data_IF_210902972424
#
_entry.id   IF_210902972424
#
_cell.length_a   1.000
_cell.length_b   1.000
_cell.length_c   1.000
_cell.angle_alpha   90.00
_cell.angle_beta   90.00
_cell.angle_gamma   90.00
#
_symmetry.space_group_name_H-M   'P 1'
#
loop_
_entity.id
_entity.type
_entity.pdbx_description
1 polymer ?
#
# COMPACT_ATOMS: atom_id res chain seq x y z
N UNK A 1 -49.52 -34.48 21.39
CA UNK A 1 -48.78 -35.63 23.01
C UNK A 1 -47.90 -36.45 22.36
N UNK A 2 -46.65 -36.46 23.58
CA UNK A 2 -45.65 -37.73 23.56
C UNK A 2 -44.91 -37.90 22.59
N UNK A 3 -43.63 -37.94 22.56
CA UNK A 3 -42.92 -37.67 23.71
C UNK A 3 -41.42 -37.74 23.42
N UNK A 4 -40.82 -36.62 24.52
CA UNK A 4 -39.31 -36.68 24.51
C UNK A 4 -38.70 -37.83 24.10
N UNK A 5 -37.69 -37.75 23.88
CA UNK A 5 -35.86 -38.42 23.37
C UNK A 5 -35.01 -37.22 23.48
N UNK A 6 -34.55 -37.22 24.48
CA UNK A 6 -32.99 -36.33 24.38
C UNK A 6 -32.01 -37.29 23.97
N UNK A 7 -31.69 -36.77 22.66
CA UNK A 7 -30.07 -37.05 21.90
C UNK A 7 -29.28 -35.91 22.24
N UNK A 8 -28.22 -36.21 23.36
CA UNK A 8 -27.14 -35.03 23.79
C UNK A 8 -26.20 -35.70 22.32
N UNK A 9 -25.44 -35.22 21.73
CA UNK A 9 -24.66 -34.96 20.69
C UNK A 9 -23.63 -34.23 20.60
N UNK A 10 -22.90 -34.44 22.02
CA UNK A 10 -21.69 -34.12 22.42
C UNK A 10 -20.97 -33.81 20.70
N UNK A 11 -20.94 -32.73 20.18
CA UNK A 11 -19.91 -31.97 19.21
C UNK A 11 -18.89 -31.59 19.23
N UNK A 12 -18.42 -32.32 19.43
CA UNK A 12 -16.62 -32.15 19.76
C UNK A 12 -16.22 -30.87 18.93
N UNK A 13 -16.33 -29.77 19.97
CA UNK A 13 -15.39 -28.71 19.04
C UNK A 13 -13.90 -28.67 18.52
N UNK A 14 -14.01 -29.24 17.61
CA UNK A 14 -12.42 -29.22 16.76
C UNK A 14 -12.04 -27.62 16.38
N UNK A 15 -12.01 -27.09 17.78
CA UNK A 15 -11.24 -26.10 18.04
C UNK A 15 -9.63 -26.79 17.22
N UNK A 16 -9.22 -26.98 15.98
CA UNK A 16 -8.02 -26.87 15.62
C UNK A 16 -7.34 -25.03 16.06
N UNK A 17 -6.18 -25.79 16.01
CA UNK A 17 -5.18 -24.36 16.83
C UNK A 17 -5.09 -23.83 14.99
N UNK A 18 -5.96 -22.83 15.05
CA UNK A 18 -5.99 -21.96 13.08
C UNK A 18 -3.77 -22.05 13.23
N UNK A 19 -2.64 -22.66 12.91
CA UNK A 19 -1.65 -22.54 12.74
C UNK A 19 -1.82 -20.78 12.27
N UNK A 20 -1.76 -19.66 12.79
CA UNK A 20 -1.14 -18.48 12.52
C UNK A 20 -0.06 -18.95 12.15
N UNK A 21 0.36 -19.12 10.64
CA UNK A 21 1.37 -18.63 10.06
C UNK A 21 1.97 -17.03 10.53
N UNK A 22 2.62 -17.50 11.47
CA UNK A 22 3.55 -16.10 11.83
C UNK A 22 4.55 -15.83 10.27
N UNK A 23 4.14 -14.80 9.84
CA UNK A 23 4.09 -14.57 8.69
C UNK A 23 5.80 -13.73 9.67
N UNK A 24 7.06 -14.43 9.95
CA UNK A 24 7.96 -13.94 10.20
C UNK A 24 8.38 -12.34 9.43
N UNK A 25 8.88 -11.66 10.14
CA UNK A 25 8.51 -9.89 10.73
C UNK A 25 8.68 -9.47 8.69
N UNK A 26 7.32 -9.49 8.31
CA UNK A 26 7.57 -8.99 6.96
C UNK A 26 8.24 -8.25 6.55
N UNK A 27 9.86 -8.43 6.06
CA UNK A 27 10.41 -7.55 5.89
C UNK A 27 10.21 -6.57 5.15
N UNK A 28 10.20 -5.06 5.68
CA UNK A 28 9.29 -3.66 5.61
C UNK A 28 9.90 -3.11 4.85
N UNK A 29 10.05 -3.04 3.22
CA UNK A 29 11.01 -2.66 2.46
C UNK A 29 10.47 -1.09 2.28
N UNK A 30 11.65 -0.15 3.20
CA UNK A 30 11.56 0.88 2.92
C UNK A 30 12.95 1.57 2.25
N UNK A 31 12.05 2.93 1.83
CA UNK A 31 13.31 3.41 0.79
C UNK A 31 13.26 5.19 1.05
N UNK A 32 14.37 5.60 1.75
CA UNK A 32 14.25 7.19 2.03
C UNK A 32 14.51 8.35 0.47
N UNK A 33 13.20 9.06 0.66
CA UNK A 33 13.28 10.03 -0.48
C UNK A 33 13.52 11.09 -0.02
N UNK A 34 14.99 11.84 -0.56
CA UNK A 34 15.05 13.36 0.36
C UNK A 34 14.60 14.19 -0.51
N UNK A 35 14.31 15.41 0.18
CA UNK A 35 13.55 16.55 -0.32
C UNK A 35 14.73 17.76 -0.77
N UNK A 36 15.85 16.99 -0.83
CA UNK A 36 17.24 18.57 -0.72
C UNK A 36 17.12 18.72 -2.16
N UNK A 37 17.20 20.21 -2.33
CA UNK A 37 17.65 20.76 -3.74
C UNK A 37 16.46 21.27 -4.34
N UNK A 38 14.89 20.88 -3.31
CA UNK A 38 13.50 21.37 -4.04
C UNK A 38 12.60 22.27 -3.14
N UNK A 39 12.35 23.26 -3.84
CA UNK A 39 11.43 24.10 -3.28
C UNK A 39 9.78 23.51 -3.70
N UNK A 40 9.47 22.80 -2.52
CA UNK A 40 7.60 22.63 -2.60
C UNK A 40 6.72 23.47 -2.79
N UNK A 41 7.37 24.53 -2.59
CA UNK A 41 6.75 25.73 -2.76
C UNK A 41 6.13 25.89 -4.84
N UNK A 42 7.08 25.35 -5.08
CA UNK A 42 6.92 25.63 -6.37
C UNK A 42 6.65 24.39 -7.32
N UNK A 43 5.65 24.97 -7.81
CA UNK A 43 4.71 23.91 -8.68
C UNK A 43 5.92 22.71 -8.82
N UNK A 44 6.89 22.60 -10.44
CA UNK A 44 7.16 22.41 -11.02
C UNK A 44 8.66 21.05 -10.03
N UNK A 45 8.82 21.81 -9.01
CA UNK A 45 9.62 21.03 -7.99
C UNK A 45 8.64 19.68 -7.36
N UNK A 46 7.32 20.23 -6.96
CA UNK A 46 6.62 19.54 -6.64
C UNK A 46 6.28 18.09 -7.45
N UNK A 47 6.41 18.63 -8.54
CA UNK A 47 6.39 17.66 -9.94
C UNK A 47 7.00 16.52 -9.27
N UNK A 48 8.51 17.11 -9.72
CA UNK A 48 9.20 16.31 -9.28
C UNK A 48 9.76 15.67 -8.33
N UNK A 49 8.90 16.22 -6.86
CA UNK A 49 8.67 15.01 -5.79
C UNK A 49 8.04 13.91 -6.09
N UNK A 50 6.73 14.30 -6.93
CA UNK A 50 5.81 13.53 -6.91
C UNK A 50 6.39 12.18 -7.87
N UNK A 51 6.94 12.57 -8.61
CA UNK A 51 7.50 11.79 -9.71
C UNK A 51 8.74 10.43 -8.60
N UNK A 52 9.40 11.40 -7.64
CA UNK A 52 10.23 10.59 -7.01
C UNK A 52 9.80 9.46 -6.11
N UNK A 53 8.29 10.38 -5.05
CA UNK A 53 7.94 9.40 -4.69
C UNK A 53 7.11 8.13 -5.31
N UNK A 54 6.78 8.19 -6.42
CA UNK A 54 6.11 7.20 -7.29
C UNK A 54 6.90 6.18 -7.89
N UNK A 55 8.06 6.42 -8.23
CA UNK A 55 9.34 5.28 -8.16
C UNK A 55 9.67 4.82 -7.22
N UNK A 56 9.51 5.59 -5.96
CA UNK A 56 9.80 4.79 -4.80
C UNK A 56 8.51 3.63 -4.32
N UNK A 57 7.78 4.44 -4.30
CA UNK A 57 6.24 3.07 -3.95
C UNK A 57 6.54 2.11 -4.83
N UNK A 58 6.69 2.37 -6.22
CA UNK A 58 6.24 1.20 -6.91
C UNK A 58 7.36 0.08 -6.98
N UNK A 59 9.48 1.27 -6.83
CA UNK A 59 9.82 -0.06 -5.73
C UNK A 59 9.76 -0.68 -4.84
N UNK A 60 9.46 -0.44 -3.67
CA UNK A 60 9.09 -1.14 -2.57
C UNK A 60 8.30 -2.04 -2.45
N UNK A 61 7.27 -1.90 -3.44
CA UNK A 61 5.86 -2.95 -3.73
C UNK A 61 6.04 -3.58 -4.89
N UNK A 62 6.99 -3.80 -5.28
CA UNK A 62 7.62 -4.90 -6.49
C UNK A 62 7.32 -4.59 -7.70
N UNK A 63 7.11 -3.56 -8.38
CA UNK A 63 7.46 -3.09 -9.64
C UNK A 63 8.72 -1.76 -9.62
N UNK A 64 8.95 -1.64 -10.75
CA UNK A 64 9.98 -0.27 -11.49
C UNK A 64 9.63 0.02 -12.34
N UNK A 65 10.32 1.47 -13.39
CA UNK A 65 10.08 2.28 -13.97
C UNK A 65 10.26 1.07 -15.04
N UNK A 66 11.09 0.27 -14.93
CA UNK A 66 11.23 -1.07 -16.01
C UNK A 66 10.37 -2.19 -16.23
N UNK A 67 9.50 -2.10 -15.46
CA UNK A 67 8.45 -3.42 -15.56
C UNK A 67 7.64 -2.99 -16.42
N UNK A 68 7.12 -3.81 -17.01
CA UNK A 68 5.37 -4.31 -18.00
C UNK A 68 4.66 -3.03 -17.62
N UNK A 69 3.69 -2.60 -18.65
CA UNK A 69 3.19 -1.25 -17.84
C UNK A 69 1.57 -1.76 -17.19
N UNK A 70 1.27 -2.94 -17.06
CA UNK A 70 0.08 -3.78 -16.50
C UNK A 70 0.71 -3.98 -14.95
N UNK A 71 1.79 -4.68 -14.86
CA UNK A 71 2.54 -4.81 -13.41
C UNK A 71 2.54 -3.26 -13.01
N UNK A 72 3.08 -2.27 -13.39
CA UNK A 72 2.95 -0.83 -12.97
C UNK A 72 1.53 -0.89 -12.39
N UNK A 73 0.86 -0.74 -13.17
CA UNK A 73 -0.56 -0.14 -13.38
C UNK A 73 -1.34 -1.40 -11.98
N UNK A 74 -0.85 -2.97 -11.88
CA UNK A 74 -1.37 -3.53 -10.45
C UNK A 74 -0.99 -2.65 -9.66
N UNK A 75 0.47 -2.64 -9.42
CA UNK A 75 0.97 -2.03 -8.50
C UNK A 75 0.47 -0.99 -7.82
N UNK A 76 0.38 0.20 -8.34
CA UNK A 76 -0.04 1.19 -8.31
C UNK A 76 -1.76 0.85 -7.84
N UNK A 77 -2.98 0.38 -7.66
CA UNK A 77 -3.66 -0.49 -7.62
C UNK A 77 -3.84 -0.98 -6.38
N UNK A 78 -2.37 -1.49 -5.75
CA UNK A 78 -2.36 -2.18 -4.37
C UNK A 78 -2.51 -1.19 -3.40
N UNK A 79 -2.95 -2.30 -2.09
CA UNK A 79 -3.04 -1.56 -0.77
C UNK A 79 -1.18 -0.99 -0.20
N UNK A 80 -0.19 -1.38 -1.09
CA UNK A 80 0.97 -1.27 -0.41
C UNK A 80 1.28 -0.22 -1.06
N UNK A 81 0.71 0.26 -2.33
CA UNK A 81 1.03 1.42 -3.17
C UNK A 81 0.48 2.57 -2.23
N UNK A 82 -0.72 2.59 -1.93
CA UNK A 82 -1.69 3.47 -1.02
C UNK A 82 -0.74 4.04 0.26
N UNK A 83 -0.49 2.61 0.62
CA UNK A 83 -0.29 3.17 2.37
C UNK A 83 1.53 3.50 2.26
N UNK A 84 2.41 3.36 1.26
CA UNK A 84 3.70 3.52 1.24
C UNK A 84 3.33 5.32 0.51
N UNK A 85 2.12 5.80 -0.27
CA UNK A 85 2.79 7.45 -0.35
C UNK A 85 1.41 8.03 0.32
N UNK A 86 0.68 7.29 0.99
CA UNK A 86 -0.22 8.15 2.47
C UNK A 86 1.00 8.10 3.80
N UNK A 87 2.23 7.26 3.98
CA UNK A 87 3.26 7.93 4.71
C UNK A 87 4.18 8.63 4.36
N UNK A 88 4.41 8.33 3.04
CA UNK A 88 5.19 9.23 2.24
C UNK A 88 4.69 11.47 2.37
N UNK A 89 3.61 11.09 2.33
CA UNK A 89 3.22 12.26 1.94
C UNK A 89 2.53 12.87 3.79
N UNK A 90 2.21 12.10 4.33
CA UNK A 90 2.25 12.62 5.72
C UNK A 90 3.57 12.99 6.82
N UNK A 91 4.60 12.81 6.08
CA UNK A 91 5.89 12.71 6.49
C UNK A 91 6.26 14.02 6.05
N UNK A 92 5.97 14.47 4.24
CA UNK A 92 6.40 15.56 3.74
C UNK A 92 5.70 16.84 4.05
N UNK A 93 4.51 16.66 4.43
CA UNK A 93 3.82 18.27 5.00
C UNK A 93 3.04 19.09 3.75
N UNK A 94 3.26 18.93 2.63
CA UNK A 94 3.39 19.42 1.49
C UNK A 94 2.09 19.19 0.59
N UNK A 95 0.97 19.92 0.42
CA UNK A 95 -0.32 19.78 0.24
C UNK A 95 -0.01 20.12 -1.95
N UNK A 96 0.99 20.58 -1.94
CA UNK A 96 1.71 20.79 -3.82
C UNK A 96 2.06 19.34 -3.89
N UNK A 97 2.24 18.69 -3.36
CA UNK A 97 3.03 17.75 -4.31
C UNK A 97 1.96 16.43 -4.27
N UNK A 98 0.74 16.55 -2.48
CA UNK A 98 -0.20 15.50 -3.14
C UNK A 98 -1.65 16.47 -4.41
N UNK A 99 -1.25 17.81 -4.36
CA UNK A 99 -1.80 18.24 -5.97
C UNK A 99 -1.42 17.71 -7.59
N UNK A 100 0.00 17.88 -7.44
CA UNK A 100 1.07 16.94 -8.25
C UNK A 100 0.47 15.93 -8.38
N UNK A 101 0.88 15.04 -7.71
CA UNK A 101 -0.08 13.53 -7.87
C UNK A 101 -1.37 13.10 -8.07
N UNK A 102 -2.37 13.71 -7.96
CA UNK A 102 -3.38 13.52 -8.41
C UNK A 102 -3.64 13.90 -9.76
N UNK A 103 -2.97 14.68 -10.76
CA UNK A 103 -2.81 15.72 -11.94
C UNK A 103 -2.24 14.55 -12.25
N UNK A 104 -1.23 13.74 -12.26
CA UNK A 104 -0.14 12.70 -12.81
C UNK A 104 -1.40 11.20 -12.69
N UNK A 105 -2.16 11.67 -11.72
CA UNK A 105 -3.00 10.12 -11.84
C UNK A 105 -4.27 10.23 -13.26
N UNK A 106 -4.38 11.24 -13.29
CA UNK A 106 -5.90 11.97 -14.51
C UNK A 106 -5.36 11.68 -15.89
N UNK A 107 -3.80 12.08 -15.75
CA UNK A 107 -2.94 12.44 -16.95
C UNK A 107 -2.90 10.86 -17.64
N UNK A 108 -2.95 9.82 -16.69
CA UNK A 108 -2.74 8.29 -16.94
C UNK A 108 -3.62 7.67 -17.31
N UNK A 109 -4.86 8.30 -16.90
CA UNK A 109 -6.40 7.20 -16.91
C UNK A 109 -7.02 7.87 -18.00
#
# INVERSE_FOLDING_TARGET
MKRLIATAAALAVLAGPAAALADGPAATSSRAVSASGLDLSRATDANVMAMRLDRAALSVCGASEFSARDVQTDVRRSACYRDAMDRALSALSAPAVSAALRGHALARS
#
